data_IF_632777817514
#
_entry.id   IF_632777817514
#
_cell.length_a   1.000
_cell.length_b   1.000
_cell.length_c   1.000
_cell.angle_alpha   90.00
_cell.angle_beta   90.00
_cell.angle_gamma   90.00
#
_symmetry.space_group_name_H-M   'P 1'
#
loop_
_entity.id
_entity.type
_entity.pdbx_description
1 polymer ?
#
# COMPACT_ATOMS: atom_id res chain seq x y z
N UNK A 1 -8.33 7.16 6.32
CA UNK A 1 -6.95 7.24 7.58
C UNK A 1 -7.32 8.62 7.78
N UNK A 2 -6.95 9.03 9.19
CA UNK A 2 -6.84 10.18 9.66
C UNK A 2 -5.54 10.77 9.74
N UNK A 3 -5.60 12.17 9.42
CA UNK A 3 -4.32 12.58 8.90
C UNK A 3 -3.43 13.13 10.26
N UNK A 4 -2.02 13.00 10.22
CA UNK A 4 -1.17 12.91 11.27
C UNK A 4 -1.13 14.48 12.02
N UNK A 5 -1.76 14.66 13.40
CA UNK A 5 -1.60 15.47 13.71
C UNK A 5 -0.42 16.82 13.88
N UNK A 6 0.73 16.62 13.72
CA UNK A 6 1.54 17.24 13.01
C UNK A 6 1.50 17.47 11.55
N UNK A 7 0.90 17.60 10.93
CA UNK A 7 0.30 17.86 9.22
C UNK A 7 -0.47 18.62 9.35
N UNK A 8 0.14 20.13 9.56
CA UNK A 8 -0.80 21.15 9.88
C UNK A 8 0.19 22.31 8.38
N UNK A 9 -1.22 23.09 7.59
CA UNK A 9 -0.44 24.32 7.04
C UNK A 9 0.81 24.85 7.33
N UNK A 10 0.88 25.16 8.82
CA UNK A 10 1.66 25.70 8.67
C UNK A 10 2.79 25.31 9.33
N UNK A 11 3.09 23.78 9.56
CA UNK A 11 4.49 22.90 9.57
C UNK A 11 4.65 22.63 7.80
N UNK A 12 4.19 22.29 7.18
CA UNK A 12 3.78 21.86 6.03
C UNK A 12 4.87 23.27 5.08
N UNK A 13 4.44 24.44 5.57
CA UNK A 13 5.25 25.39 4.71
C UNK A 13 6.27 26.07 5.26
N UNK A 14 6.37 25.78 6.71
CA UNK A 14 8.06 25.63 7.29
C UNK A 14 8.96 24.32 6.97
N UNK A 15 8.67 23.40 6.65
CA UNK A 15 9.39 22.06 6.09
C UNK A 15 9.81 22.90 4.58
N UNK A 16 8.91 22.77 4.05
CA UNK A 16 8.93 23.39 2.17
C UNK A 16 10.23 24.79 2.47
N UNK A 17 10.20 25.58 3.40
CA UNK A 17 11.29 26.29 3.66
C UNK A 17 12.04 25.98 3.71
N UNK A 18 12.71 25.18 4.57
CA UNK A 18 13.64 24.56 4.78
C UNK A 18 13.96 23.25 3.73
N UNK A 19 13.46 22.69 2.99
CA UNK A 19 14.03 22.10 1.78
C UNK A 19 14.17 23.44 0.81
N UNK A 20 13.66 24.20 0.70
CA UNK A 20 14.01 25.22 -0.57
C UNK A 20 15.64 25.82 -0.42
N UNK A 21 16.08 25.61 1.23
CA UNK A 21 17.20 26.10 0.98
C UNK A 21 17.95 25.16 1.84
N UNK A 22 17.75 23.28 1.13
CA UNK A 22 18.43 22.49 1.28
C UNK A 22 19.79 22.35 0.59
N UNK A 23 21.46 22.39 0.68
CA UNK A 23 22.34 22.46 -0.04
C UNK A 23 22.24 20.97 -1.24
N UNK A 24 21.90 20.40 -0.20
CA UNK A 24 22.39 19.02 -1.26
C UNK A 24 20.67 18.06 -0.80
N UNK A 25 20.04 18.25 -2.12
CA UNK A 25 18.57 17.31 -1.53
C UNK A 25 19.51 16.18 -2.46
N UNK A 26 18.83 15.23 -1.52
CA UNK A 26 19.00 13.88 -2.35
C UNK A 26 17.64 13.41 -2.01
N UNK A 27 17.23 11.89 -2.90
CA UNK A 27 15.77 11.38 -2.21
C UNK A 27 15.95 10.91 -0.26
N UNK A 28 16.69 10.44 0.37
CA UNK A 28 16.64 10.08 1.03
C UNK A 28 16.49 11.56 1.99
N UNK A 29 17.34 12.28 1.63
CA UNK A 29 16.74 13.66 2.67
C UNK A 29 15.26 14.27 2.47
N UNK A 30 14.77 14.29 1.60
CA UNK A 30 13.24 14.28 1.24
C UNK A 30 12.77 13.34 1.57
N UNK A 31 12.60 12.18 1.50
CA UNK A 31 12.01 10.86 2.03
C UNK A 31 11.48 11.32 3.74
N UNK A 32 12.92 11.33 4.40
CA UNK A 32 12.78 11.84 5.44
C UNK A 32 12.15 13.03 6.14
N UNK A 33 11.53 14.01 5.21
CA UNK A 33 10.67 15.03 5.60
C UNK A 33 9.05 14.49 5.58
N UNK A 34 8.65 13.37 5.15
CA UNK A 34 7.45 12.44 5.41
C UNK A 34 7.53 12.22 6.77
N UNK A 35 8.71 11.37 7.58
CA UNK A 35 9.19 11.19 9.02
C UNK A 35 8.64 11.92 9.69
N UNK A 36 9.52 13.35 9.49
CA UNK A 36 9.49 14.36 10.21
C UNK A 36 7.83 14.86 10.68
N UNK A 37 7.11 14.57 9.40
CA UNK A 37 5.85 15.57 9.58
C UNK A 37 4.75 14.05 9.85
N UNK A 38 5.56 13.27 10.78
CA UNK A 38 4.34 11.64 11.07
C UNK A 38 3.75 11.06 10.22
N UNK A 39 4.11 10.89 9.02
CA UNK A 39 3.73 10.01 8.04
C UNK A 39 3.98 8.76 8.24
N UNK A 40 3.11 7.94 8.27
CA UNK A 40 3.47 6.64 8.42
C UNK A 40 4.35 5.77 7.09
N UNK A 41 5.38 5.30 7.75
CA UNK A 41 6.20 4.53 6.29
C UNK A 41 5.97 3.91 5.59
N UNK A 42 4.91 3.03 5.47
CA UNK A 42 3.73 2.64 4.14
C UNK A 42 2.76 3.34 3.56
N UNK A 43 2.25 4.39 3.95
CA UNK A 43 1.68 5.17 3.40
C UNK A 43 2.63 5.93 2.42
N UNK A 44 2.74 5.35 1.31
CA UNK A 44 3.41 5.73 0.23
C UNK A 44 2.48 6.80 -0.73
N UNK A 45 0.94 6.23 -0.98
CA UNK A 45 -0.12 7.41 -1.21
C UNK A 45 -0.11 8.95 -0.45
N UNK A 46 0.14 8.84 0.86
CA UNK A 46 0.29 10.45 1.16
C UNK A 46 1.47 11.09 1.07
N UNK A 47 2.46 10.11 0.80
CA UNK A 47 4.17 10.67 0.70
C UNK A 47 3.89 11.12 -0.85
N UNK A 48 3.34 10.38 -2.13
CA UNK A 48 3.22 11.01 -3.40
C UNK A 48 2.38 12.11 -3.21
N UNK A 49 1.37 12.19 -2.62
CA UNK A 49 0.48 13.45 -2.65
C UNK A 49 1.13 14.86 -1.89
N UNK A 50 2.30 14.39 -1.04
CA UNK A 50 2.71 15.47 -0.13
C UNK A 50 3.86 15.86 -1.40
N UNK A 51 5.06 15.47 -1.84
CA UNK A 51 6.05 15.51 -2.63
C UNK A 51 5.31 16.15 -4.08
N UNK A 52 4.49 15.52 -4.58
CA UNK A 52 3.39 16.34 -5.54
C UNK A 52 3.32 17.82 -5.12
N UNK A 53 3.17 17.78 -4.54
CA UNK A 53 2.54 19.49 -3.75
C UNK A 53 4.10 20.23 -3.43
N UNK A 54 5.35 19.99 -3.03
CA UNK A 54 6.10 20.62 -3.26
C UNK A 54 6.67 20.85 -4.49
N UNK A 55 6.51 19.62 -5.19
CA UNK A 55 7.23 20.00 -7.16
C UNK A 55 6.11 21.35 -7.63
N UNK A 56 4.67 21.44 -7.45
CA UNK A 56 4.23 22.56 -7.53
C UNK A 56 4.36 23.71 -7.27
N UNK A 57 4.40 24.00 -6.12
CA UNK A 57 5.33 24.86 -5.36
C UNK A 57 6.39 25.42 -5.69
N UNK A 58 7.70 24.24 -6.15
CA UNK A 58 8.79 25.20 -6.61
C UNK A 58 8.36 25.71 -7.94
N UNK A 59 7.84 25.36 -8.47
CA UNK A 59 7.27 26.07 -10.03
C UNK A 59 6.41 27.16 -10.24
N UNK A 60 5.89 27.21 -8.83
CA UNK A 60 4.90 28.11 -8.44
C UNK A 60 5.53 29.76 -7.50
N UNK A 61 6.25 29.30 -6.96
CA UNK A 61 6.97 30.36 -6.21
C UNK A 61 7.90 31.42 -7.39
N UNK A 62 8.34 32.64 -6.88
CA UNK A 62 9.25 33.49 -7.01
C UNK A 62 10.32 32.73 -6.80
N UNK A 63 11.57 32.53 -7.45
CA UNK A 63 13.14 31.52 -7.86
C UNK A 63 14.26 32.42 -7.36
N UNK A 64 13.52 34.11 -7.63
CA UNK A 64 15.09 34.92 -7.17
C UNK A 64 14.65 35.11 -5.42
N UNK A 65 13.55 34.62 -5.01
CA UNK A 65 13.02 35.18 -3.50
C UNK A 65 13.06 33.99 -2.47
N UNK A 66 13.20 32.84 -3.13
CA UNK A 66 13.32 31.30 -2.21
C UNK A 66 13.84 30.72 -2.49
N UNK A 67 14.54 30.96 -3.34
CA UNK A 67 16.07 29.74 -3.87
C UNK A 67 17.51 30.47 -3.98
N UNK A 68 18.66 29.57 -3.66
CA UNK A 68 19.64 30.34 -3.69
C UNK A 68 20.06 31.29 -5.11
N UNK A 69 19.54 30.23 -6.09
CA UNK A 69 20.03 30.41 -7.42
C UNK A 69 19.44 29.75 -8.59
N UNK A 70 19.22 30.01 -9.54
CA UNK A 70 17.63 29.28 -10.44
C UNK A 70 18.38 27.67 -10.49
N UNK A 71 19.94 27.75 -10.85
CA UNK A 71 20.46 26.13 -10.66
C UNK A 71 20.12 25.38 -9.43
N UNK A 72 20.03 25.93 -8.43
CA UNK A 72 19.76 25.52 -7.17
C UNK A 72 18.23 25.01 -6.96
N UNK A 73 17.40 25.76 -7.13
CA UNK A 73 16.40 25.75 -7.54
C UNK A 73 15.44 24.03 -8.49
N UNK A 74 16.81 23.98 -9.39
CA UNK A 74 16.43 22.91 -10.33
C UNK A 74 16.81 21.57 -9.83
N UNK A 75 18.23 21.41 -9.35
CA UNK A 75 18.50 20.58 -8.15
C UNK A 75 17.70 20.16 -7.51
N UNK A 76 16.51 21.25 -6.57
CA UNK A 76 15.74 21.00 -5.97
C UNK A 76 14.62 20.02 -6.56
N UNK A 77 14.64 20.32 -7.32
CA UNK A 77 13.31 20.04 -8.21
C UNK A 77 13.51 18.91 -8.91
N UNK A 78 14.53 18.26 -9.50
CA UNK A 78 15.13 17.44 -9.73
C UNK A 78 15.18 16.05 -8.91
N UNK A 79 15.59 16.75 -7.27
CA UNK A 79 15.41 15.59 -6.44
C UNK A 79 14.18 14.99 -5.96
N UNK A 80 13.33 16.25 -6.30
CA UNK A 80 11.90 15.97 -6.15
C UNK A 80 11.13 14.77 -6.81
N UNK A 81 11.21 15.14 -8.18
CA UNK A 81 11.15 14.31 -9.21
C UNK A 81 11.70 12.89 -8.94
N UNK A 82 12.51 12.64 -8.65
CA UNK A 82 13.29 11.25 -8.59
C UNK A 82 12.75 10.40 -7.22
N UNK A 83 12.49 11.75 -6.04
CA UNK A 83 11.93 11.10 -4.88
C UNK A 83 10.29 10.60 -5.42
N UNK A 84 9.30 11.13 -5.95
CA UNK A 84 8.36 10.77 -6.18
C UNK A 84 8.93 9.13 -7.52
N UNK A 85 9.06 9.71 -8.19
CA UNK A 85 9.90 8.18 -9.14
C UNK A 85 9.82 7.24 -8.49
N UNK A 86 10.91 6.81 -7.32
CA UNK A 86 10.81 6.03 -6.29
C UNK A 86 9.85 5.49 -5.82
N UNK A 87 9.18 6.61 -5.36
CA UNK A 87 7.37 6.13 -4.88
C UNK A 87 6.26 5.89 -5.05
N UNK A 88 6.64 5.52 -6.46
CA UNK A 88 5.65 5.21 -7.77
C UNK A 88 6.13 4.29 -8.13
N UNK A 89 7.34 3.70 -8.46
CA UNK A 89 7.71 2.52 -8.64
C UNK A 89 7.65 1.26 -6.88
N UNK A 90 7.30 2.50 -5.84
CA UNK A 90 7.04 0.99 -4.68
C UNK A 90 5.85 0.72 -4.82
N UNK A 91 4.93 1.62 -5.13
CA UNK A 91 3.59 1.87 -5.29
C UNK A 91 3.34 0.97 -6.01
N UNK A 92 3.52 0.65 -7.58
CA UNK A 92 3.22 -0.19 -8.37
C UNK A 92 4.00 -1.64 -8.06
N UNK A 93 5.11 -1.93 -7.28
CA UNK A 93 5.10 -3.52 -6.40
C UNK A 93 4.65 -3.42 -5.66
N UNK A 94 3.55 -2.59 -4.36
CA UNK A 94 3.09 -3.39 -3.37
C UNK A 94 1.66 -3.60 -4.44
N UNK A 95 1.02 -2.91 -5.21
CA UNK A 95 0.32 -3.01 -5.82
C UNK A 95 0.11 -4.37 -6.59
N UNK A 96 1.14 -4.88 -7.34
CA UNK A 96 1.50 -6.12 -8.10
C UNK A 96 1.23 -7.57 -7.10
N UNK A 97 1.90 -6.86 -5.68
CA UNK A 97 2.01 -8.08 -4.46
C UNK A 97 0.67 -8.30 -3.84
N UNK A 98 -0.24 -7.44 -3.66
CA UNK A 98 -1.30 -7.46 -3.22
C UNK A 98 -2.53 -8.39 -4.22
N UNK A 99 -2.27 -7.79 -5.46
CA UNK A 99 -2.87 -8.64 -6.66
C UNK A 99 -2.31 -9.88 -6.89
N UNK A 100 -1.10 -10.53 -6.57
CA UNK A 100 -0.66 -12.29 -6.52
C UNK A 100 -1.40 -12.50 -4.98
N UNK A 101 -1.36 -12.16 -4.14
CA UNK A 101 -1.74 -12.33 -2.72
C UNK A 101 -3.45 -12.80 -3.46
N UNK A 102 -4.36 -11.77 -3.69
CA UNK A 102 -5.64 -11.59 -3.84
C UNK A 102 -5.80 -13.48 -5.06
N UNK A 103 -5.15 -13.31 -5.38
CA UNK A 103 -4.93 -14.26 -6.96
C UNK A 103 -4.69 -16.19 -6.12
N UNK A 104 -3.79 -15.99 -4.90
CA UNK A 104 -3.34 -17.15 -4.16
C UNK A 104 -4.66 -17.47 -3.73
N UNK A 105 -5.30 -16.61 -2.69
CA UNK A 105 -6.48 -16.44 -1.67
C UNK A 105 -7.58 -17.60 -2.62
N UNK A 106 -7.53 -16.74 -3.48
CA UNK A 106 -8.72 -17.48 -4.65
C UNK A 106 -8.66 -18.88 -5.16
N UNK A 107 -7.19 -19.22 -5.28
CA UNK A 107 -6.87 -20.82 -5.76
C UNK A 107 -7.31 -21.67 -4.61
N UNK A 108 -7.06 -21.46 -3.50
CA UNK A 108 -7.13 -22.13 -2.29
C UNK A 108 -8.51 -22.42 -1.78
N UNK A 109 -9.45 -21.53 -1.90
CA UNK A 109 -10.81 -21.90 -1.95
C UNK A 109 -11.49 -22.81 -2.88
N UNK A 110 -11.04 -22.99 -4.61
CA UNK A 110 -11.44 -24.39 -4.70
C UNK A 110 -11.20 -25.46 -4.34
N UNK A 111 -10.40 -25.65 -3.78
CA UNK A 111 -9.98 -27.51 -3.67
C UNK A 111 -10.34 -28.03 -2.52
N UNK A 112 -11.33 -27.32 -1.83
CA UNK A 112 -12.45 -28.18 -1.02
C UNK A 112 -13.52 -28.56 -1.19
N UNK A 113 -14.62 -28.66 -2.20
CA UNK A 113 -15.79 -28.73 -2.96
C UNK A 113 -15.77 -30.23 -3.27
N UNK A 114 -15.27 -31.08 -3.33
CA UNK A 114 -15.08 -32.63 -3.76
C UNK A 114 -15.04 -33.70 -3.12
N UNK A 115 -15.96 -33.67 -1.75
CA UNK A 115 -16.18 -34.94 -1.28
C UNK A 115 -17.81 -34.68 -0.59
N UNK A 116 -18.62 -35.30 -1.56
CA UNK A 116 -19.62 -36.59 -0.85
C UNK A 116 -20.47 -36.69 -2.09
N UNK A 117 -20.45 -37.26 -3.66
CA UNK A 117 -21.82 -37.80 -3.87
C UNK A 117 -21.85 -39.37 -3.76
N UNK A 118 -22.20 -40.31 -3.72
CA UNK A 118 -22.79 -41.59 -4.21
C UNK A 118 -21.86 -42.80 -4.11
N UNK A 119 -22.23 -44.06 -2.68
CA UNK A 119 -22.29 -45.40 -3.45
C UNK A 119 -23.12 -45.85 -1.62
N UNK A 120 -24.15 -45.37 -1.90
CA UNK A 120 -25.45 -46.42 -0.85
C UNK A 120 -25.51 -47.09 -1.99
N UNK A 121 -25.06 -48.59 -1.79
CA UNK A 121 -25.67 -49.74 -2.49
C UNK A 121 -25.84 -51.02 -1.12
N UNK A 122 -27.31 -51.46 -1.71
CA UNK A 122 -27.84 -52.54 -1.72
C UNK A 122 -27.73 -52.98 0.13
N UNK A 123 -29.29 -52.98 0.37
CA UNK A 123 -29.76 -53.76 1.57
C UNK A 123 -29.68 -54.93 1.95
N UNK A 124 -29.39 -55.45 2.97
CA UNK A 124 -29.13 -56.79 3.32
C UNK A 124 -29.90 -57.66 2.95
N UNK A 125 -29.48 -59.19 2.38
CA UNK A 125 -29.57 -60.34 1.83
C UNK A 125 -29.94 -60.74 2.66
N UNK A 126 -31.43 -61.13 3.01
CA UNK A 126 -31.88 -61.71 4.68
C UNK A 126 -31.19 -62.84 5.18
N UNK A 127 -30.89 -62.95 6.03
CA UNK A 127 -30.72 -64.03 7.00
C UNK A 127 -32.36 -63.97 7.72
N UNK A 128 -32.50 -65.59 7.62
CA UNK A 128 -33.79 -65.64 8.44
C UNK A 128 -33.15 -66.51 9.67
N UNK A 129 -33.98 -65.21 11.07
CA UNK A 129 -34.05 -66.25 12.41
C UNK A 129 -35.36 -65.41 13.11
N UNK A 130 -36.60 -65.77 12.76
CA UNK A 130 -37.09 -65.90 13.91
C UNK A 130 -37.73 -66.81 14.46
N UNK A 131 -37.49 -68.02 15.36
CA UNK A 131 -38.13 -68.44 16.23
C UNK A 131 -38.95 -67.92 17.05
N UNK A 132 -40.35 -68.05 17.12
CA UNK A 132 -41.32 -67.21 18.45
C UNK A 132 -42.26 -69.04 18.46
N UNK A 133 -41.59 -69.96 19.15
CA UNK A 133 -42.56 -70.80 19.90
C UNK A 133 -43.56 -69.86 20.58
N UNK A 134 -45.48 -70.46 19.94
CA UNK A 134 -46.51 -69.89 20.80
C UNK A 134 -47.28 -68.96 20.17
N UNK A 135 -48.15 -69.96 18.63
CA UNK A 135 -49.31 -69.21 19.53
C UNK A 135 -50.51 -70.93 18.73
N UNK A 136 -51.27 -71.28 19.54
CA UNK A 136 -52.13 -72.58 19.05
C UNK A 136 -52.02 -73.83 17.96
#
# INVERSE_FOLDING_TARGET
MPMPEQLTVKSYAKIFLELAKERYPTVERILKISDDLGIAKDDIRTKIFLFTQFRLMIKDMDPERIFETLEHRDEIYDAVLDTLEELEDDLEELEAEEEEYDFLEFDEDEEDEEEDEEDEKEEGSGFWDIDTSEYE
#
